data_IF_407098291554
#
_entry.id   IF_407098291554
#
_cell.length_a   1.000
_cell.length_b   1.000
_cell.length_c   1.000
_cell.angle_alpha   90.00
_cell.angle_beta   90.00
_cell.angle_gamma   90.00
#
_symmetry.space_group_name_H-M   'P 1'
#
loop_
_entity.id
_entity.type
_entity.pdbx_description
1 polymer ?
#
# COMPACT_ATOMS: atom_id res chain seq x y z
N UNK A 1 -16.50 -14.80 8.17
CA UNK A 1 -15.80 -14.38 6.81
C UNK A 1 -15.57 -12.77 7.23
N UNK A 2 -14.04 -12.61 7.14
CA UNK A 2 -13.72 -10.94 7.71
C UNK A 2 -13.26 -10.09 6.63
N UNK A 3 -14.37 -9.18 6.57
CA UNK A 3 -14.39 -7.85 5.90
C UNK A 3 -14.06 -6.64 6.34
N UNK A 4 -13.63 -5.96 5.89
CA UNK A 4 -13.07 -4.77 6.35
C UNK A 4 -13.16 -3.64 4.97
N UNK A 5 -14.04 -2.65 5.36
CA UNK A 5 -14.50 -1.16 4.49
C UNK A 5 -13.62 0.02 5.36
N UNK A 6 -12.52 -0.32 4.45
CA UNK A 6 -11.65 0.94 4.90
C UNK A 6 -11.62 2.29 4.42
N UNK A 7 -12.41 2.47 3.78
CA UNK A 7 -12.48 4.14 3.07
C UNK A 7 -11.65 4.67 2.10
N UNK A 8 -11.01 5.64 3.08
CA UNK A 8 -10.33 6.27 2.57
C UNK A 8 -8.38 6.31 3.16
N UNK A 9 -8.49 5.31 3.73
CA UNK A 9 -7.32 5.15 4.60
C UNK A 9 -6.64 4.12 4.29
N UNK A 10 -7.29 2.45 4.00
CA UNK A 10 -6.46 1.88 2.66
C UNK A 10 -6.80 1.83 1.44
N UNK A 11 -5.76 2.02 0.63
CA UNK A 11 -6.54 1.35 -0.92
C UNK A 11 -5.66 0.39 -1.42
N UNK A 12 -6.47 -0.34 -2.44
CA UNK A 12 -5.29 -1.10 -3.22
C UNK A 12 -3.96 -0.66 -3.36
N UNK A 13 -2.61 -1.28 -2.84
CA UNK A 13 -1.64 -0.82 -3.39
C UNK A 13 -1.12 0.84 -2.67
N UNK A 14 -2.16 1.50 -2.00
CA UNK A 14 -1.62 2.57 -1.45
C UNK A 14 -2.28 2.75 -0.36
N UNK A 15 -2.50 4.22 0.56
CA UNK A 15 -3.15 4.58 2.01
C UNK A 15 -3.62 6.28 1.14
N UNK A 16 -4.51 6.37 2.30
CA UNK A 16 -5.31 7.97 1.74
C UNK A 16 -4.14 8.85 2.33
N UNK A 17 -4.07 10.07 1.74
CA UNK A 17 -3.59 11.26 2.39
C UNK A 17 -3.69 11.72 3.63
N UNK A 18 -2.37 12.28 4.42
CA UNK A 18 -2.48 12.58 5.57
C UNK A 18 -3.25 14.07 5.49
N UNK A 19 -4.46 14.44 5.86
CA UNK A 19 -5.16 16.00 5.61
C UNK A 19 -5.43 15.91 6.91
N UNK A 20 -5.85 15.09 8.32
CA UNK A 20 -5.67 15.28 9.05
C UNK A 20 -5.21 13.82 10.26
N UNK A 21 -4.35 14.91 11.51
CA UNK A 21 -3.52 13.85 12.34
C UNK A 21 -1.57 14.22 11.47
N UNK A 22 -1.40 13.03 11.65
CA UNK A 22 0.25 13.19 11.27
C UNK A 22 1.04 11.47 11.02
N UNK A 23 2.26 12.02 10.12
CA UNK A 23 2.53 10.79 9.82
C UNK A 23 2.14 9.38 10.93
N UNK A 24 2.84 9.85 11.91
CA UNK A 24 2.78 8.56 12.98
C UNK A 24 1.23 8.24 13.48
N UNK A 25 0.43 8.87 13.68
CA UNK A 25 -1.08 8.44 13.64
C UNK A 25 -1.50 7.78 12.25
N UNK A 26 -1.30 7.97 10.88
CA UNK A 26 -1.73 7.09 10.01
C UNK A 26 -0.64 5.86 9.90
N UNK A 27 0.45 5.74 10.44
CA UNK A 27 1.15 4.92 10.75
C UNK A 27 0.39 3.32 12.10
N UNK A 28 0.62 4.14 12.50
CA UNK A 28 -0.39 3.04 14.25
C UNK A 28 -1.82 2.92 13.35
N UNK A 29 -2.48 3.53 12.75
CA UNK A 29 -3.46 2.99 12.31
C UNK A 29 -3.91 1.74 11.31
N UNK A 30 -2.91 2.02 10.21
CA UNK A 30 -2.06 1.21 9.49
C UNK A 30 -1.94 -0.27 10.04
N UNK A 31 -0.81 -0.36 10.90
CA UNK A 31 -0.45 -1.16 11.86
C UNK A 31 -1.79 -1.56 12.51
N UNK A 32 -3.04 -1.53 12.73
CA UNK A 32 -3.83 -1.72 13.57
C UNK A 32 -4.39 -2.54 12.71
N UNK A 33 -4.87 -2.41 11.57
CA UNK A 33 -5.10 -2.97 10.30
C UNK A 33 -4.82 -4.21 9.94
N UNK A 34 -3.11 -4.30 9.74
CA UNK A 34 -2.26 -5.36 9.53
C UNK A 34 -2.33 -6.33 10.55
N UNK A 35 -2.79 -6.27 11.74
CA UNK A 35 -3.47 -7.37 13.07
C UNK A 35 -4.33 -7.96 13.04
N UNK A 36 -4.90 -8.00 11.44
CA UNK A 36 -5.84 -8.70 11.33
C UNK A 36 -5.83 -9.79 10.33
N UNK A 37 -6.41 -11.23 10.31
CA UNK A 37 -6.45 -11.80 9.84
C UNK A 37 -5.92 -11.75 8.53
N UNK A 38 -5.14 -12.82 7.41
CA UNK A 38 -4.61 -12.36 5.92
C UNK A 38 -5.62 -12.39 4.92
N UNK A 39 -6.67 -13.32 5.32
CA UNK A 39 -8.25 -13.66 4.40
C UNK A 39 -8.87 -12.59 4.20
N UNK A 40 -8.93 -11.62 5.62
CA UNK A 40 -9.38 -10.33 5.88
C UNK A 40 -9.82 -9.48 3.64
N UNK A 41 -10.97 -9.31 3.19
CA UNK A 41 -11.51 -8.75 2.59
C UNK A 41 -11.89 -6.86 2.44
N UNK A 42 -11.04 -6.35 1.59
CA UNK A 42 -11.24 -5.01 1.85
C UNK A 42 -11.36 -4.19 0.76
N UNK A 43 -12.61 -3.82 1.45
CA UNK A 43 -13.18 -2.79 0.37
C UNK A 43 -13.00 -1.56 0.69
N UNK A 44 -12.43 -0.63 -0.44
CA UNK A 44 -11.56 0.91 -0.19
C UNK A 44 -12.43 1.63 -0.92
N UNK A 45 -12.63 2.64 -0.87
CA UNK A 45 -13.39 3.86 -1.41
C UNK A 45 -13.76 4.38 -2.53
N UNK A 46 -12.02 4.01 -3.06
CA UNK A 46 -11.67 4.37 -4.65
C UNK A 46 -10.64 3.45 -5.58
N UNK A 47 -10.83 3.74 -6.94
CA UNK A 47 -10.05 2.81 -7.84
C UNK A 47 -8.76 3.44 -7.91
N UNK A 48 -8.31 3.62 -7.54
CA UNK A 48 -7.15 4.13 -7.59
C UNK A 48 -5.60 2.99 -8.29
N UNK A 49 -6.09 1.61 -7.94
CA UNK A 49 -5.46 0.58 -8.02
C UNK A 49 -4.18 1.10 -9.12
N UNK A 50 -4.52 0.96 -10.10
CA UNK A 50 -3.10 1.03 -10.95
C UNK A 50 -2.36 2.04 -11.13
N UNK A 51 -2.42 3.75 -10.72
CA UNK A 51 -1.51 4.48 -10.53
C UNK A 51 -0.63 4.32 -9.12
N UNK A 52 -1.31 3.73 -7.98
CA UNK A 52 -0.86 3.25 -7.17
C UNK A 52 0.17 1.93 -7.59
N UNK A 53 -0.18 1.46 -8.40
CA UNK A 53 0.60 -0.13 -8.23
C UNK A 53 1.96 0.63 -9.23
N UNK A 54 2.29 1.47 -9.76
CA UNK A 54 3.17 2.27 -10.93
C UNK A 54 3.64 2.97 -9.70
N UNK A 55 3.14 3.50 -8.76
CA UNK A 55 4.53 4.36 -7.63
C UNK A 55 4.39 3.02 -6.71
N UNK A 56 4.20 2.08 -6.37
CA UNK A 56 4.71 1.15 -5.44
C UNK A 56 6.11 0.24 -6.73
N UNK A 57 6.06 0.35 -7.44
CA UNK A 57 7.28 -0.37 -7.78
C UNK A 57 8.25 0.54 -8.33
N UNK A 58 8.23 1.73 -8.23
CA UNK A 58 9.16 2.87 -7.98
C UNK A 58 9.99 3.21 -6.68
N UNK A 59 8.83 2.11 -5.69
CA UNK A 59 10.40 2.18 -4.30
C UNK A 59 10.30 0.76 -3.72
N UNK A 60 9.68 0.06 -4.57
CA UNK A 60 9.93 -1.30 -4.33
C UNK A 60 10.46 -2.55 -5.38
N UNK A 61 11.06 -2.23 -6.24
CA UNK A 61 11.28 -2.92 -7.68
C UNK A 61 11.78 -3.81 -7.63
N UNK A 62 12.66 -4.62 -6.59
CA UNK A 62 12.24 -5.94 -6.57
C UNK A 62 11.36 -6.97 -6.23
N UNK A 63 10.51 -6.05 -5.86
CA UNK A 63 9.28 -7.74 -5.30
C UNK A 63 8.58 -8.04 -6.07
N UNK A 64 8.75 -9.40 -6.62
CA UNK A 64 8.15 -9.90 -7.58
C UNK A 64 6.98 -10.20 -7.40
N UNK A 65 6.55 -10.76 -6.10
CA UNK A 65 4.97 -10.38 -6.29
C UNK A 65 4.37 -9.15 -6.42
N UNK A 66 4.97 -8.19 -6.35
CA UNK A 66 3.96 -6.79 -6.68
C UNK A 66 4.28 -6.61 -8.45
N UNK A 67 5.60 -7.23 -8.99
CA UNK A 67 5.64 -7.34 -10.73
C UNK A 67 4.70 -8.07 -10.50
N UNK A 68 4.19 -9.44 -10.28
CA UNK A 68 3.11 -9.96 -11.08
C UNK A 68 1.58 -9.58 -10.75
N UNK A 69 1.77 -9.01 -9.88
CA UNK A 69 0.17 -8.19 -9.60
C UNK A 69 -0.03 -7.39 -10.24
N UNK A 70 1.15 -5.98 -10.80
CA UNK A 70 0.73 -4.90 -11.72
C UNK A 70 0.23 -5.91 -12.99
N UNK A 71 0.81 -6.93 -13.46
CA UNK A 71 0.58 -7.39 -15.02
C UNK A 71 -1.04 -7.97 -14.38
N UNK A 72 -1.18 -8.36 -14.04
CA UNK A 72 -2.76 -8.56 -13.30
C UNK A 72 -3.82 -7.55 -13.42
N UNK A 73 -3.38 -5.93 -12.53
CA UNK A 73 -4.25 -5.07 -12.41
C UNK A 73 -4.34 -4.81 -14.11
N UNK A 74 -2.95 -4.34 -14.57
CA UNK A 74 -2.86 -4.10 -16.05
C UNK A 74 -4.10 -4.52 -16.78
N UNK A 75 -4.18 -5.98 -16.91
CA UNK A 75 -5.01 -6.95 -17.34
C UNK A 75 -6.28 -6.38 -17.10
N UNK A 76 -6.67 -6.23 -15.86
CA UNK A 76 -8.31 -6.03 -15.92
C UNK A 76 -8.05 -4.89 -16.22
N UNK A 77 -7.67 -3.74 -15.56
CA UNK A 77 -8.27 -2.37 -16.03
C UNK A 77 -8.17 -1.84 -17.71
N UNK A 78 -7.08 -3.05 -18.31
CA UNK A 78 -7.18 -3.22 -20.03
C UNK A 78 -8.82 -3.69 -20.48
N UNK A 79 -9.16 -4.55 -19.81
CA UNK A 79 -10.74 -4.64 -19.88
C UNK A 79 -12.15 -3.93 -19.31
N UNK A 80 -11.86 -2.64 -18.57
CA UNK A 80 -12.70 -2.52 -17.99
C UNK A 80 -12.63 -3.06 -16.54
N UNK A 81 -12.39 -3.96 -15.97
CA UNK A 81 -12.95 -4.49 -14.91
C UNK A 81 -11.99 -3.92 -13.54
N UNK A 82 -12.92 -4.19 -12.16
CA UNK A 82 -12.62 -3.19 -10.78
C UNK A 82 -11.19 -4.41 -10.53
N UNK A 83 -10.71 -3.49 -9.57
CA UNK A 83 -9.35 -4.32 -9.30
C UNK A 83 -9.85 -4.31 -7.53
N UNK A 84 -10.42 -4.27 -7.25
CA UNK A 84 -11.06 -3.92 -5.67
C UNK A 84 -12.72 -4.63 -5.76
N UNK A 85 -12.76 -5.93 -4.95
CA UNK A 85 -11.78 -5.34 -3.25
C UNK A 85 -10.30 -6.22 -3.45
N UNK A 86 -9.83 -6.22 -2.49
CA UNK A 86 -8.53 -6.79 -2.16
C UNK A 86 -7.96 -7.50 -1.02
N UNK A 87 -7.40 -8.45 -1.18
CA UNK A 87 -7.35 -8.98 0.63
C UNK A 87 -6.21 -8.40 1.56
N UNK A 88 -6.07 -8.53 2.75
CA UNK A 88 -5.09 -8.13 3.31
C UNK A 88 -3.79 -8.81 3.44
N UNK A 89 -3.77 -9.93 3.19
CA UNK A 89 -2.63 -10.73 2.57
C UNK A 89 -1.97 -10.54 1.49
N UNK A 90 -2.72 -9.85 0.32
CA UNK A 90 -1.78 -9.66 -0.31
C UNK A 90 -1.12 -7.80 -0.24
N UNK A 91 -2.08 -7.37 -0.07
CA UNK A 91 -1.63 -6.07 0.66
C UNK A 91 -0.19 -6.19 1.38
N UNK A 92 -0.34 -6.93 2.49
CA UNK A 92 0.83 -7.10 3.10
C UNK A 92 2.38 -7.18 2.66
N UNK A 93 1.86 -8.35 1.22
CA UNK A 93 3.05 -8.70 0.25
C UNK A 93 3.78 -7.65 -0.65
N UNK A 94 2.65 -6.59 -0.65
CA UNK A 94 3.02 -5.65 -2.33
C UNK A 94 2.87 -3.95 -2.02
N UNK A 95 1.92 -3.65 -0.66
CA UNK A 95 1.53 -2.25 -0.31
C UNK A 95 2.99 -1.79 -0.27
N UNK A 96 3.55 -0.62 -0.31
CA UNK A 96 4.82 -0.15 0.35
C UNK A 96 4.28 0.39 2.02
N UNK A 97 3.04 1.12 1.60
CA UNK A 97 2.85 1.82 3.06
C UNK A 97 2.68 0.51 4.07
N UNK A 98 2.43 -0.49 3.75
CA UNK A 98 2.31 -1.56 5.06
C UNK A 98 3.86 -2.68 5.02
N UNK A 99 4.65 -2.09 4.15
CA UNK A 99 5.82 -2.62 4.34
C UNK A 99 6.75 -2.20 4.62
N UNK A 100 6.92 -0.86 5.68
CA UNK A 100 8.02 0.30 5.96
C UNK A 100 9.12 -0.15 6.65
N UNK A 101 8.95 -1.15 7.51
CA UNK A 101 10.10 -2.19 8.23
C UNK A 101 10.68 -3.04 7.20
N UNK A 102 10.30 -3.66 5.63
CA UNK A 102 10.84 -4.04 4.63
C UNK A 102 12.17 -3.29 4.59
N UNK A 103 13.87 -4.10 4.12
CA UNK A 103 14.72 -3.49 4.43
C UNK A 103 15.50 -3.38 3.19
N UNK A 104 14.49 -4.38 1.74
CA UNK A 104 14.74 -3.37 0.03
C UNK A 104 14.46 -2.66 0.21
N UNK A 105 12.64 -2.26 0.62
CA UNK A 105 12.48 -0.54 0.17
C UNK A 105 13.26 0.13 0.95
N UNK A 106 13.59 -0.14 2.49
CA UNK A 106 14.81 0.90 3.03
C UNK A 106 15.54 1.19 2.46
N UNK A 107 16.38 0.11 1.70
CA UNK A 107 17.63 0.49 0.87
C UNK A 107 17.72 1.15 -0.69
N UNK A 108 16.31 0.98 -0.70
CA UNK A 108 16.11 1.68 -2.15
C UNK A 108 15.72 3.34 -1.74
N UNK A 109 15.44 3.91 -0.44
CA UNK A 109 15.07 5.09 0.07
C UNK A 109 16.33 5.40 0.93
N UNK A 110 17.21 4.79 0.99
CA UNK A 110 18.38 4.89 1.83
C UNK A 110 18.12 5.38 3.03
N UNK A 111 16.99 4.98 4.08
CA UNK A 111 16.40 4.90 5.53
C UNK A 111 16.48 3.60 6.07
N UNK A 112 17.31 2.98 6.24
CA UNK A 112 17.62 1.81 7.10
C UNK A 112 17.76 1.85 8.70
N UNK A 113 18.12 3.35 8.78
CA UNK A 113 18.12 3.66 10.24
C UNK A 113 16.91 3.89 11.13
N UNK A 114 15.76 5.06 10.35
CA UNK A 114 14.90 5.64 10.45
C UNK A 114 13.46 4.65 10.91
N UNK A 115 13.14 5.66 11.62
CA UNK A 115 11.90 4.73 12.40
C UNK A 115 10.85 4.07 11.13
N UNK A 116 9.59 3.92 11.52
CA UNK A 116 8.93 3.31 10.89
C UNK A 116 8.12 4.42 10.81
N UNK A 117 7.81 5.36 11.48
CA UNK A 117 6.75 6.34 10.88
C UNK A 117 7.67 7.58 9.86
N UNK A 118 8.84 7.68 10.48
CA UNK A 118 10.12 8.42 9.25
C UNK A 118 9.49 7.74 7.65
N UNK A 119 9.78 6.22 7.57
CA UNK A 119 9.87 5.56 6.46
C UNK A 119 8.16 6.00 5.76
N UNK A 120 7.26 5.60 6.67
CA UNK A 120 5.98 5.95 5.96
C UNK A 120 6.02 7.37 5.97
N UNK A 121 6.62 8.11 6.27
CA UNK A 121 6.37 9.58 5.58
C UNK A 121 7.26 10.09 4.19
N UNK A 122 7.82 9.30 4.36
CA UNK A 122 8.85 9.65 3.09
C UNK A 122 8.13 8.86 2.30
N UNK A 123 7.83 7.55 2.05
CA UNK A 123 6.65 7.21 1.32
C UNK A 123 5.66 7.77 0.60
N UNK A 124 4.85 8.65 1.43
CA UNK A 124 3.83 9.32 1.74
C UNK A 124 4.12 10.50 0.60
N UNK A 125 5.33 11.65 1.22
CA UNK A 125 5.94 12.56 0.27
C UNK A 125 6.19 12.07 -1.13
N UNK A 126 6.41 10.98 -1.71
CA UNK A 126 7.04 10.87 -2.75
C UNK A 126 6.00 10.20 -3.42
N UNK A 127 4.88 9.99 -3.05
CA UNK A 127 3.50 9.38 -3.87
C UNK A 127 3.01 11.19 -4.12
N UNK A 128 3.11 11.69 -3.23
CA UNK A 128 2.16 13.47 -3.21
C UNK A 128 2.81 14.27 -4.27
N UNK A 129 4.00 13.68 -4.85
CA UNK A 129 4.46 14.42 -5.35
C UNK A 129 4.85 13.50 -7.09
N UNK A 130 4.21 12.11 -6.69
CA UNK A 130 4.40 11.17 -8.17
C UNK A 130 3.99 11.63 -9.15
#
# INVERSE_FOLDING_TARGET
>A
QNTLFSGDTLFALGCGRIFEGNPLMMCESLQKLMALPEETIIYCSHEYTLANAYFSISVDPTNQELKDRIKIIEGLRNKGLPTIPTKLGLELKTNPFLRVSNLEIRKNLNMIKETDSEVFEKIRLLKDNF
#
